data_IF_159980757141
#
_entry.id   IF_159980757141
#
_cell.length_a   1.000
_cell.length_b   1.000
_cell.length_c   1.000
_cell.angle_alpha   90.00
_cell.angle_beta   90.00
_cell.angle_gamma   90.00
#
_symmetry.space_group_name_H-M   'P 1'
#
loop_
_entity.id
_entity.type
_entity.pdbx_description
1 polymer ?
#
# COMPACT_ATOMS: atom_id res chain seq x y z
N UNK A 1 14.27 -9.74 31.59
CA UNK A 1 14.01 -8.47 29.84
C UNK A 1 13.98 -10.27 29.61
N UNK A 2 15.08 -11.15 29.39
CA UNK A 2 14.93 -12.38 28.46
C UNK A 2 14.12 -13.16 29.02
N UNK A 3 13.83 -13.59 29.88
CA UNK A 3 12.95 -14.46 30.91
C UNK A 3 11.95 -13.79 31.03
N UNK A 4 11.03 -12.46 30.94
CA UNK A 4 10.25 -12.38 31.36
C UNK A 4 9.63 -12.18 29.92
N UNK A 5 10.01 -12.26 28.51
CA UNK A 5 10.01 -12.44 27.30
C UNK A 5 9.36 -13.73 27.11
N UNK A 6 10.31 -14.79 27.48
CA UNK A 6 9.95 -16.36 27.67
C UNK A 6 8.27 -16.74 28.49
N UNK A 7 8.18 -15.76 29.40
CA UNK A 7 7.02 -16.09 30.66
C UNK A 7 5.78 -15.51 29.62
N UNK A 8 6.02 -13.97 28.88
CA UNK A 8 5.25 -13.66 28.15
C UNK A 8 4.93 -14.53 26.86
N UNK A 9 5.64 -15.18 26.17
CA UNK A 9 5.17 -15.71 25.20
C UNK A 9 4.41 -17.02 25.66
N UNK A 10 5.55 -17.85 27.07
CA UNK A 10 4.49 -18.57 27.24
C UNK A 10 3.06 -19.09 27.90
N UNK A 11 2.85 -17.24 28.38
CA UNK A 11 1.56 -17.47 28.83
C UNK A 11 0.42 -16.60 27.81
N UNK A 12 0.72 -15.58 26.89
CA UNK A 12 -0.06 -15.52 25.52
C UNK A 12 -0.08 -15.68 24.40
N UNK A 13 1.28 -16.98 24.08
CA UNK A 13 1.12 -17.27 22.65
C UNK A 13 -0.77 -18.15 22.57
N UNK A 14 -0.88 -18.09 21.38
CA UNK A 14 -2.33 -18.72 21.40
C UNK A 14 -2.76 -20.02 20.92
N UNK A 15 -1.20 -20.49 21.19
CA UNK A 15 -1.37 -22.19 21.26
C UNK A 15 -0.42 -22.41 22.77
N UNK A 16 -1.13 -23.34 23.34
CA UNK A 16 -0.69 -24.25 24.61
C UNK A 16 0.32 -24.57 24.32
N UNK A 17 0.45 -25.55 23.09
CA UNK A 17 1.89 -26.53 22.84
C UNK A 17 3.12 -25.71 21.75
N UNK A 18 2.88 -24.39 21.51
CA UNK A 18 4.04 -23.74 21.47
C UNK A 18 4.40 -24.31 19.89
N UNK A 19 3.48 -24.07 19.39
CA UNK A 19 3.95 -25.15 18.01
C UNK A 19 4.34 -26.25 18.02
N UNK A 20 4.56 -27.22 18.89
CA UNK A 20 5.51 -28.14 19.65
C UNK A 20 6.95 -28.30 19.93
N UNK A 21 6.63 -27.03 20.02
CA UNK A 21 8.63 -26.06 20.40
C UNK A 21 8.58 -26.66 21.69
N UNK A 22 9.81 -27.61 22.27
CA UNK A 22 9.96 -27.75 23.41
C UNK A 22 10.53 -26.39 24.12
N UNK A 23 9.32 -25.81 24.67
CA UNK A 23 9.59 -23.78 24.99
C UNK A 23 10.92 -24.20 26.22
N UNK A 24 10.57 -24.49 27.56
CA UNK A 24 11.59 -24.70 27.98
C UNK A 24 13.08 -24.92 27.73
N UNK A 25 13.16 -25.94 26.66
CA UNK A 25 14.80 -26.23 26.37
C UNK A 25 15.22 -25.05 25.67
N UNK A 26 14.01 -24.22 25.14
CA UNK A 26 14.56 -23.29 24.31
C UNK A 26 14.90 -22.11 25.14
N UNK A 27 14.59 -21.99 26.68
CA UNK A 27 14.82 -21.19 27.57
C UNK A 27 16.14 -21.55 27.95
N UNK A 28 16.89 -22.67 28.04
CA UNK A 28 17.99 -23.03 28.75
C UNK A 28 19.07 -22.68 27.28
N UNK A 29 18.87 -23.57 26.07
CA UNK A 29 19.44 -22.96 24.57
C UNK A 29 20.06 -21.95 25.19
N UNK A 30 19.16 -20.52 24.67
CA UNK A 30 19.60 -19.01 24.25
C UNK A 30 19.73 -18.12 25.74
N UNK A 31 19.10 -18.73 26.54
CA UNK A 31 19.69 -18.58 28.30
C UNK A 31 21.08 -18.07 28.31
N UNK A 32 22.29 -19.08 27.99
CA UNK A 32 23.40 -18.95 27.85
C UNK A 32 24.18 -17.37 27.20
N UNK A 33 23.58 -17.67 26.50
CA UNK A 33 23.58 -16.43 25.17
C UNK A 33 23.90 -15.07 25.67
N UNK A 34 22.77 -14.52 27.01
CA UNK A 34 22.45 -13.54 27.83
C UNK A 34 23.61 -12.92 28.27
N UNK A 35 24.45 -13.54 29.07
CA UNK A 35 25.46 -13.52 29.96
C UNK A 35 26.32 -12.55 29.08
N UNK A 36 26.81 -13.12 27.76
CA UNK A 36 27.38 -12.79 26.79
C UNK A 36 27.26 -11.19 26.07
N UNK A 37 25.80 -10.97 25.80
CA UNK A 37 25.47 -9.69 25.67
C UNK A 37 26.32 -8.16 26.35
N UNK A 38 26.72 -7.15 25.75
CA UNK A 38 27.09 -6.32 26.23
C UNK A 38 26.07 -5.02 25.56
N UNK A 39 25.40 -5.69 25.13
CA UNK A 39 24.42 -4.19 24.67
C UNK A 39 22.87 -4.27 24.67
N UNK A 40 22.17 -3.32 24.39
CA UNK A 40 20.61 -3.95 24.41
C UNK A 40 20.26 -4.67 23.61
N UNK A 41 21.02 -3.84 22.05
CA UNK A 41 21.11 -4.77 20.54
C UNK A 41 21.22 -6.16 20.38
N UNK A 42 22.42 -6.61 21.32
CA UNK A 42 22.64 -7.71 21.70
C UNK A 42 21.34 -9.06 22.29
N UNK A 43 20.83 -8.23 23.33
CA UNK A 43 19.94 -8.93 23.80
C UNK A 43 18.73 -8.93 23.07
N UNK A 44 18.41 -7.84 21.91
CA UNK A 44 17.11 -8.07 21.36
C UNK A 44 17.63 -9.41 20.60
N UNK A 45 18.73 -9.09 19.72
CA UNK A 45 19.21 -10.49 19.04
C UNK A 45 18.67 -11.72 19.42
N UNK A 46 19.26 -11.81 20.73
CA UNK A 46 19.08 -13.06 21.67
C UNK A 46 17.48 -13.54 21.88
N UNK A 47 16.52 -12.48 22.14
CA UNK A 47 15.05 -12.12 22.14
C UNK A 47 14.73 -12.56 20.47
N UNK A 48 14.98 -12.15 19.87
CA UNK A 48 14.97 -12.27 18.18
C UNK A 48 15.02 -14.08 18.36
N UNK A 49 16.49 -14.62 18.13
CA UNK A 49 16.54 -16.03 17.95
C UNK A 49 15.29 -16.97 18.88
N UNK A 50 15.04 -16.16 19.70
CA UNK A 50 14.43 -17.61 20.96
C UNK A 50 12.87 -17.61 20.47
N UNK A 51 12.83 -16.08 19.86
CA UNK A 51 11.18 -16.86 19.64
C UNK A 51 11.36 -16.48 17.88
N UNK A 52 11.93 -16.83 16.80
CA UNK A 52 11.91 -17.45 15.96
C UNK A 52 11.52 -19.03 15.61
N UNK A 53 11.87 -19.83 17.02
CA UNK A 53 11.73 -20.96 17.15
C UNK A 53 10.25 -21.36 17.14
N UNK A 54 9.56 -20.66 17.25
CA UNK A 54 8.07 -20.88 17.39
C UNK A 54 7.54 -21.09 15.61
N UNK A 55 8.42 -20.20 14.49
CA UNK A 55 8.24 -19.91 13.29
C UNK A 55 6.98 -19.79 12.93
N UNK A 56 6.26 -18.34 13.63
CA UNK A 56 5.06 -17.77 13.86
C UNK A 56 5.51 -16.41 13.32
N UNK A 57 4.32 -15.98 12.33
CA UNK A 57 4.15 -14.46 11.87
C UNK A 57 3.79 -13.61 12.88
N UNK A 58 4.32 -12.21 12.95
CA UNK A 58 3.71 -11.63 14.23
C UNK A 58 4.12 -11.53 15.44
N UNK A 59 5.71 -12.37 15.60
CA UNK A 59 6.55 -12.45 16.61
C UNK A 59 7.59 -11.22 16.80
N UNK A 60 7.52 -10.08 16.99
CA UNK A 60 8.17 -9.19 17.16
C UNK A 60 9.15 -8.62 18.42
N UNK A 61 9.84 -8.11 18.61
CA UNK A 61 10.54 -7.44 19.19
C UNK A 61 11.68 -5.82 18.96
N UNK A 62 11.77 -5.67 20.01
CA UNK A 62 12.48 -4.11 19.86
C UNK A 62 12.67 -3.29 21.11
N UNK A 63 13.07 -2.13 20.53
CA UNK A 63 13.01 -1.44 21.68
C UNK A 63 14.17 -1.41 22.66
N UNK A 64 13.86 -0.48 24.03
CA UNK A 64 14.06 -0.44 25.34
C UNK A 64 15.77 0.40 25.41
N UNK A 65 16.49 0.32 26.28
CA UNK A 65 17.30 1.04 26.37
C UNK A 65 18.54 1.50 25.58
N UNK A 66 18.03 1.58 23.98
CA UNK A 66 19.01 1.45 23.24
C UNK A 66 20.15 2.97 22.70
N UNK A 67 20.71 2.65 22.67
CA UNK A 67 22.27 3.73 22.40
C UNK A 67 21.77 4.64 21.07
N UNK A 68 21.14 6.11 20.94
CA UNK A 68 20.71 6.67 19.88
C UNK A 68 21.96 7.70 19.37
N UNK A 69 22.18 7.03 17.98
CA UNK A 69 23.37 8.54 17.72
C UNK A 69 22.10 9.95 17.15
N UNK A 70 23.03 11.14 17.51
CA UNK A 70 22.30 12.32 16.83
C UNK A 70 21.90 12.52 15.20
N UNK A 71 20.65 12.59 15.13
CA UNK A 71 20.00 12.25 13.77
C UNK A 71 19.91 13.77 13.45
N UNK A 72 20.28 13.74 12.44
CA UNK A 72 20.33 15.12 11.03
C UNK A 72 19.40 15.32 10.41
N UNK A 73 18.34 15.86 9.60
CA UNK A 73 17.43 15.67 9.05
C UNK A 73 18.21 16.15 7.47
N UNK A 74 17.69 15.14 6.38
CA UNK A 74 18.05 16.14 5.26
C UNK A 74 16.63 16.42 4.42
N UNK A 75 16.95 17.82 3.57
CA UNK A 75 15.77 18.09 3.19
C UNK A 75 15.42 17.29 1.82
N UNK A 76 14.54 17.36 0.72
CA UNK A 76 14.20 16.47 0.13
C UNK A 76 13.28 17.30 -0.70
N UNK A 77 13.31 17.31 -2.36
CA UNK A 77 12.59 17.94 -3.14
C UNK A 77 11.80 17.40 -3.70
N UNK A 78 11.27 16.34 -4.05
CA UNK A 78 10.37 15.22 -4.43
C UNK A 78 10.73 14.84 -5.46
N UNK A 79 11.90 14.89 -6.41
CA UNK A 79 12.25 14.81 -7.44
C UNK A 79 13.52 14.05 -7.57
N UNK A 80 13.73 13.75 -9.04
CA UNK A 80 15.15 12.60 -9.35
C UNK A 80 16.07 13.34 -10.30
N UNK A 81 17.28 12.97 -10.20
CA UNK A 81 17.66 13.65 -10.38
C UNK A 81 19.19 13.26 -11.44
N UNK A 82 19.87 13.31 -12.30
CA UNK A 82 20.53 13.03 -13.31
C UNK A 82 21.69 13.97 -13.43
N UNK A 83 23.62 13.39 -13.13
CA UNK A 83 24.26 13.80 -13.40
C UNK A 83 24.51 14.36 -15.03
N UNK A 84 24.62 15.50 -15.70
CA UNK A 84 24.67 15.88 -16.89
C UNK A 84 25.36 17.34 -16.92
N UNK A 85 26.27 16.93 -17.92
CA UNK A 85 26.85 18.06 -18.48
C UNK A 85 28.02 18.79 -17.35
N UNK A 86 28.11 17.85 -16.01
CA UNK A 86 29.06 18.28 -14.69
C UNK A 86 28.00 19.17 -14.07
N UNK A 87 26.76 19.17 -14.07
CA UNK A 87 25.64 19.91 -12.86
C UNK A 87 24.46 18.62 -12.92
N UNK A 88 23.37 18.81 -11.71
CA UNK A 88 22.62 17.76 -11.76
C UNK A 88 21.17 18.59 -12.34
N UNK A 89 21.00 17.42 -13.19
CA UNK A 89 19.70 18.17 -14.04
C UNK A 89 18.67 17.02 -13.71
N UNK A 90 17.47 17.69 -13.05
CA UNK A 90 16.19 17.28 -12.44
C UNK A 90 15.32 16.22 -13.61
N UNK A 91 14.66 15.14 -13.84
CA UNK A 91 14.68 14.14 -14.57
C UNK A 91 12.92 13.99 -14.43
N UNK A 92 13.00 13.99 -13.33
CA UNK A 92 11.50 13.91 -12.82
C UNK A 92 11.02 14.85 -11.42
N UNK A 93 9.65 15.20 -11.59
CA UNK A 93 9.32 15.83 -10.63
C UNK A 93 8.08 14.70 -10.43
N UNK A 94 8.31 14.64 -8.74
CA UNK A 94 6.84 14.05 -8.15
C UNK A 94 5.91 14.72 -7.24
N UNK A 95 4.90 15.01 -8.26
CA UNK A 95 3.48 15.67 -7.99
C UNK A 95 3.02 15.38 -6.94
N UNK A 96 2.68 14.27 -6.59
CA UNK A 96 1.99 13.56 -5.66
C UNK A 96 0.32 13.62 -6.63
N UNK A 97 -0.70 13.47 -5.36
CA UNK A 97 -2.34 13.86 -5.62
C UNK A 97 -2.89 15.18 -5.55
N UNK A 98 -2.93 15.71 -6.73
CA UNK A 98 -3.69 17.14 -6.61
C UNK A 98 -4.70 16.93 -5.57
N UNK A 99 -5.26 16.43 -5.20
CA UNK A 99 -6.72 16.25 -4.13
C UNK A 99 -6.22 15.88 -2.48
N UNK A 100 -4.61 15.51 -2.41
CA UNK A 100 -3.68 15.18 -0.74
C UNK A 100 -2.80 16.10 -0.71
N UNK A 101 -3.39 17.33 -0.10
CA UNK A 101 -2.57 18.20 0.66
C UNK A 101 -1.28 17.77 1.43
N UNK A 102 -1.13 16.56 2.14
CA UNK A 102 -0.16 15.96 2.46
C UNK A 102 0.74 15.11 1.87
N UNK A 103 0.40 15.04 0.36
CA UNK A 103 1.38 14.31 -0.68
C UNK A 103 1.44 15.17 -1.70
N UNK A 104 2.20 16.84 -1.73
CA UNK A 104 2.21 17.80 -2.36
C UNK A 104 3.78 17.66 -2.41
N UNK A 105 4.43 17.66 -3.14
CA UNK A 105 6.15 17.65 -3.84
C UNK A 105 6.20 19.79 -3.29
N UNK A 106 7.61 19.47 -2.71
CA UNK A 106 8.07 20.97 -2.59
C UNK A 106 8.07 21.96 -3.87
N UNK A 107 8.89 20.84 -5.19
CA UNK A 107 8.42 21.99 -6.51
C UNK A 107 7.09 22.18 -7.03
N UNK A 108 5.77 21.18 -6.65
CA UNK A 108 4.57 21.21 -7.11
C UNK A 108 4.10 22.28 -6.22
N UNK A 109 4.22 23.04 -5.29
CA UNK A 109 3.68 24.41 -4.86
C UNK A 109 3.23 25.47 -5.48
N UNK A 110 2.00 25.80 -5.94
CA UNK A 110 1.73 27.33 -6.29
C UNK A 110 3.03 28.19 -6.20
N UNK A 111 3.17 28.90 -7.51
CA UNK A 111 4.35 29.98 -7.52
C UNK A 111 6.08 29.35 -7.40
N UNK A 112 6.39 28.26 -7.83
CA UNK A 112 6.95 27.68 -7.59
C UNK A 112 8.02 27.32 -8.96
N UNK A 113 8.29 27.94 -9.98
CA UNK A 113 8.82 28.00 -11.01
C UNK A 113 10.29 26.95 -11.16
N UNK A 114 9.98 25.66 -11.48
CA UNK A 114 11.21 24.24 -11.29
C UNK A 114 10.27 23.60 -12.26
N UNK A 115 10.81 23.20 -12.94
CA UNK A 115 10.69 21.89 -14.29
C UNK A 115 11.42 21.00 -14.59
N UNK A 116 10.80 19.97 -14.81
CA UNK A 116 11.85 18.70 -15.47
C UNK A 116 12.42 18.73 -16.65
N UNK A 117 13.48 18.66 -16.42
CA UNK A 117 14.94 19.18 -17.40
C UNK A 117 16.03 20.43 -17.04
N UNK A 118 15.53 21.18 -15.86
CA UNK A 118 15.97 21.88 -15.00
C UNK A 118 17.10 21.88 -14.54
N UNK A 119 18.32 22.25 -14.67
CA UNK A 119 19.35 22.20 -13.53
C UNK A 119 19.25 22.27 -12.40
N UNK A 120 19.54 22.04 -11.21
CA UNK A 120 20.06 22.37 -10.34
C UNK A 120 21.51 22.95 -9.61
N UNK A 121 21.61 24.06 -9.54
CA UNK A 121 22.69 24.53 -9.80
C UNK A 121 23.16 25.07 -8.50
N UNK A 122 22.61 25.69 -7.38
CA UNK A 122 23.30 26.29 -5.65
C UNK A 122 22.22 26.17 -5.46
N UNK A 123 21.97 26.55 -3.82
CA UNK A 123 21.47 26.26 -2.56
C UNK A 123 21.85 27.46 -1.47
N UNK A 124 21.20 28.30 -1.28
CA UNK A 124 21.12 29.48 -0.65
C UNK A 124 22.64 30.44 -1.25
N UNK A 125 22.53 30.02 -2.25
CA UNK A 125 23.77 31.17 -3.16
C UNK A 125 25.16 30.22 -3.14
N UNK A 126 24.98 29.15 -2.22
CA UNK A 126 26.16 28.26 -2.54
C UNK A 126 26.16 27.14 -4.00
N UNK A 127 26.99 27.24 -4.76
CA UNK A 127 26.77 26.66 -5.45
C UNK A 127 26.94 24.54 -5.49
N UNK A 128 26.30 23.88 -6.06
CA UNK A 128 26.35 22.79 -6.20
C UNK A 128 27.91 21.77 -5.91
N UNK A 129 28.26 20.52 -5.39
CA UNK A 129 29.58 20.19 -5.47
C UNK A 129 28.76 19.11 -6.31
N UNK A 130 29.39 18.73 -7.83
CA UNK A 130 28.73 17.64 -8.73
C UNK A 130 29.67 16.04 -8.55
N UNK A 131 30.49 17.06 -7.29
CA UNK A 131 31.33 15.10 -7.18
C UNK A 131 30.72 14.88 -6.10
N UNK A 132 29.73 15.27 -5.56
CA UNK A 132 28.93 14.75 -4.30
C UNK A 132 28.00 14.59 -4.26
N UNK A 133 26.93 13.31 -3.59
CA UNK A 133 25.85 13.42 -3.66
C UNK A 133 24.91 14.60 -3.34
N UNK A 134 23.79 15.25 -3.90
CA UNK A 134 23.42 16.56 -4.28
C UNK A 134 22.17 16.65 -2.96
N UNK A 135 21.61 15.57 -2.67
CA UNK A 135 21.63 15.19 -0.99
C UNK A 135 22.62 15.73 -0.11
N UNK A 136 23.58 16.06 -0.16
CA UNK A 136 24.55 16.40 0.99
C UNK A 136 24.67 17.87 0.93
N UNK A 137 24.31 18.86 0.30
CA UNK A 137 23.62 20.28 0.05
C UNK A 137 22.66 20.78 1.15
N UNK A 138 21.76 19.29 1.12
CA UNK A 138 20.41 19.62 2.21
C UNK A 138 20.61 19.27 3.72
N UNK A 139 21.58 18.83 4.21
CA UNK A 139 21.71 18.12 5.31
C UNK A 139 21.42 19.43 6.27
N UNK A 140 20.32 19.40 7.44
CA UNK A 140 19.68 20.41 8.08
C UNK A 140 18.66 20.85 7.64
N UNK A 141 18.32 20.77 6.70
CA UNK A 141 17.32 21.68 5.92
C UNK A 141 16.18 21.66 5.32
N UNK A 142 15.85 20.16 6.01
CA UNK A 142 14.14 19.69 6.14
C UNK A 142 13.35 20.47 6.90
N UNK A 143 12.31 21.12 6.31
CA UNK A 143 11.26 22.02 6.67
C UNK A 143 11.58 23.22 6.84
N UNK A 144 12.74 23.86 6.51
CA UNK A 144 13.23 25.05 6.10
C UNK A 144 13.16 25.84 4.99
N UNK A 145 12.73 27.19 4.69
CA UNK A 145 13.15 28.01 3.26
C UNK A 145 14.46 27.82 3.14
N UNK A 146 14.52 27.71 1.84
CA UNK A 146 15.35 27.84 1.07
C UNK A 146 15.39 28.51 -0.13
N UNK A 147 16.44 28.95 -0.75
CA UNK A 147 16.45 29.67 -2.19
C UNK A 147 17.07 28.33 -3.10
N UNK A 148 16.60 27.72 -4.01
CA UNK A 148 17.27 27.17 -5.19
C UNK A 148 17.69 28.25 -6.38
N UNK A 149 18.69 27.84 -6.74
CA UNK A 149 18.84 28.29 -8.36
C UNK A 149 18.75 27.61 -9.44
N UNK A 150 18.14 27.58 -10.31
CA UNK A 150 17.57 26.38 -11.33
C UNK A 150 17.96 27.32 -12.82
N UNK A 151 18.60 26.59 -13.61
CA UNK A 151 18.42 27.25 -15.43
C UNK A 151 18.02 25.93 -15.66
N UNK A 152 17.64 26.20 -17.24
CA UNK A 152 17.90 25.20 -18.45
C UNK A 152 18.82 24.61 -18.51
N UNK A 153 19.75 25.50 -18.60
CA UNK A 153 21.73 25.14 -18.73
C UNK A 153 22.47 24.68 -17.10
N UNK A 154 23.55 23.48 -17.58
CA UNK A 154 24.36 23.41 -16.58
C UNK A 154 25.02 24.51 -15.93
N UNK A 155 24.95 26.01 -15.67
CA UNK A 155 25.77 26.92 -15.58
C UNK A 155 25.11 28.03 -15.19
N UNK A 156 25.20 28.88 -14.06
CA UNK A 156 24.67 30.14 -13.09
C UNK A 156 24.42 31.11 -14.78
N UNK A 157 24.02 31.83 -15.09
CA UNK A 157 23.82 32.57 -17.00
C UNK A 157 22.39 33.57 -15.91
N UNK A 158 22.45 34.99 -16.52
CA UNK A 158 21.68 35.73 -16.61
C UNK A 158 19.73 35.04 -16.97
N UNK A 159 19.52 33.88 -17.12
CA UNK A 159 18.10 33.00 -17.53
C UNK A 159 18.15 32.33 -16.11
N UNK A 160 19.29 32.15 -15.22
CA UNK A 160 19.27 31.70 -13.67
C UNK A 160 18.04 32.39 -13.07
N UNK A 161 17.22 31.26 -12.74
CA UNK A 161 16.10 31.67 -11.40
C UNK A 161 16.55 31.58 -10.12
N UNK A 162 15.90 31.95 -9.41
CA UNK A 162 16.09 32.06 -7.50
C UNK A 162 14.28 31.37 -7.19
N UNK A 163 14.50 30.36 -6.63
CA UNK A 163 12.98 30.44 -5.95
C UNK A 163 13.27 29.69 -5.19
N UNK A 164 11.97 29.66 -3.92
CA UNK A 164 12.27 30.11 -2.69
C UNK A 164 11.43 28.35 -3.02
N UNK A 165 11.78 27.28 -1.89
CA UNK A 165 11.28 25.99 -1.57
C UNK A 165 11.41 25.75 0.07
N UNK A 166 10.64 24.78 0.25
CA UNK A 166 10.20 24.34 1.42
C UNK A 166 10.68 22.71 1.46
N UNK A 167 11.80 22.48 1.70
CA UNK A 167 11.84 20.82 1.46
C UNK A 167 11.69 19.92 2.63
N UNK A 168 10.85 18.71 2.44
CA UNK A 168 10.38 18.05 3.35
C UNK A 168 11.21 17.16 4.14
N UNK A 169 11.22 16.50 5.02
CA UNK A 169 12.39 15.39 5.65
C UNK A 169 11.93 13.97 5.50
N UNK A 170 11.06 13.67 4.52
CA UNK A 170 10.48 12.39 4.20
C UNK A 170 9.68 12.38 2.52
N UNK A 171 9.96 12.12 1.43
CA UNK A 171 9.21 11.91 0.04
C UNK A 171 8.71 10.97 0.08
N UNK A 172 8.79 9.60 1.14
CA UNK A 172 7.77 8.23 0.97
C UNK A 172 6.49 8.40 0.26
N UNK A 173 5.78 9.43 0.80
CA UNK A 173 4.75 9.19 0.31
C UNK A 173 3.79 9.94 -1.12
N UNK A 174 5.00 10.73 -0.75
CA UNK A 174 4.77 11.70 -1.96
C UNK A 174 5.48 10.49 -3.14
N UNK A 175 6.18 9.82 -3.41
CA UNK A 175 6.96 9.19 -4.46
C UNK A 175 6.19 8.10 -4.22
N UNK A 176 5.11 7.43 -3.51
CA UNK A 176 4.18 6.31 -3.25
C UNK A 176 3.19 6.93 -4.13
N UNK A 177 2.84 8.18 -3.76
CA UNK A 177 1.35 8.56 -4.69
C UNK A 177 1.28 8.80 -6.12
N UNK A 178 2.45 9.52 -6.27
CA UNK A 178 2.61 9.63 -7.86
C UNK A 178 3.42 7.87 -8.71
N UNK A 179 3.39 7.33 -7.80
CA UNK A 179 3.48 5.73 -8.23
C UNK A 179 2.15 5.58 -8.58
N UNK A 180 0.71 5.46 -7.57
CA UNK A 180 0.04 4.84 -7.73
C UNK A 180 -0.98 5.52 -8.94
N UNK A 181 -0.86 6.99 -9.31
CA UNK A 181 -1.38 7.49 -10.14
C UNK A 181 -0.86 7.47 -11.46
N UNK A 182 0.62 6.91 -11.27
CA UNK A 182 1.07 6.47 -12.74
C UNK A 182 0.66 5.06 -12.92
N UNK A 183 0.17 4.22 -12.50
CA UNK A 183 -0.20 3.24 -12.80
C UNK A 183 -1.68 3.19 -13.21
N UNK A 184 -2.37 4.07 -12.63
CA UNK A 184 -3.90 4.67 -13.09
C UNK A 184 -3.82 5.08 -14.39
N UNK A 185 -2.98 5.91 -14.75
CA UNK A 185 -2.92 6.47 -16.20
C UNK A 185 -2.60 5.41 -17.19
N UNK A 186 -1.85 4.41 -16.62
CA UNK A 186 -0.86 3.35 -17.09
C UNK A 186 -2.23 2.54 -17.75
N UNK A 187 -3.08 2.27 -16.83
CA UNK A 187 -4.15 1.59 -16.91
C UNK A 187 -5.38 1.92 -17.64
N UNK A 188 -5.63 3.62 -17.51
CA UNK A 188 -6.63 3.85 -18.02
C UNK A 188 -6.11 3.97 -19.96
N UNK A 189 -4.98 4.31 -20.17
CA UNK A 189 -4.21 4.51 -21.58
C UNK A 189 -4.70 2.86 -22.21
N UNK A 190 -4.05 1.99 -21.09
CA UNK A 190 -3.79 0.47 -21.89
C UNK A 190 -5.27 0.01 -22.48
N UNK A 191 -6.44 0.32 -21.89
CA UNK A 191 -7.18 -0.08 -21.71
C UNK A 191 -8.59 0.69 -22.10
N UNK A 192 -8.18 2.38 -23.30
CA UNK A 192 -9.16 3.33 -23.09
C UNK A 192 -10.26 3.76 -22.29
N UNK A 193 -9.45 3.64 -21.00
CA UNK A 193 -10.71 4.30 -20.31
C UNK A 193 -11.56 3.14 -19.57
N UNK A 194 -11.63 1.72 -20.13
CA UNK A 194 -12.36 0.76 -19.94
C UNK A 194 -12.34 0.51 -18.20
N UNK A 195 -10.87 0.40 -18.10
CA UNK A 195 -10.47 -0.49 -16.49
C UNK A 195 -10.48 0.32 -15.64
N UNK A 196 -10.88 0.59 -14.63
CA UNK A 196 -10.56 1.67 -13.47
C UNK A 196 -9.30 0.55 -12.49
N UNK A 197 -8.05 1.13 -11.96
CA UNK A 197 -6.97 0.96 -10.92
C UNK A 197 -7.49 1.65 -9.86
N UNK A 198 -7.54 0.78 -8.97
CA UNK A 198 -7.41 1.19 -7.36
C UNK A 198 -6.49 0.48 -6.50
N UNK A 199 -5.64 0.83 -5.75
CA UNK A 199 -4.86 0.74 -4.76
C UNK A 199 -4.88 1.00 -3.32
N UNK A 200 -4.51 -0.16 -2.65
CA UNK A 200 -4.98 -0.70 -1.50
C UNK A 200 -3.81 -1.15 -0.88
N UNK A 201 -3.61 0.24 -0.01
CA UNK A 201 -2.30 0.04 1.08
C UNK A 201 -2.05 -0.55 2.47
N UNK A 202 -3.53 -0.75 3.08
CA UNK A 202 -3.73 -1.41 4.42
C UNK A 202 -5.07 -1.75 3.61
N UNK A 203 -5.45 -2.42 4.88
CA UNK A 203 -6.51 -2.95 5.73
C UNK A 203 -7.44 -2.44 6.79
N UNK A 204 -6.67 -1.45 6.74
CA UNK A 204 -7.23 -0.57 8.67
C UNK A 204 -8.11 0.74 7.53
N UNK A 205 -8.29 1.66 8.39
CA UNK A 205 -8.83 2.80 8.44
C UNK A 205 -8.77 3.61 7.55
N UNK A 206 -7.57 3.93 7.27
CA UNK A 206 -6.86 4.89 6.64
C UNK A 206 -7.14 3.80 4.57
N UNK A 207 -6.65 2.87 4.69
CA UNK A 207 -6.46 2.28 3.30
C UNK A 207 -7.97 1.94 3.35
N UNK A 208 -9.16 2.07 4.01
CA UNK A 208 -10.57 2.23 3.55
C UNK A 208 -11.14 3.05 3.17
N UNK A 209 -10.71 4.44 3.61
CA UNK A 209 -10.72 5.52 3.12
C UNK A 209 -10.37 5.87 1.91
N UNK A 210 -8.97 5.39 1.95
CA UNK A 210 -8.48 5.49 0.11
C UNK A 210 -9.20 4.51 -0.91
N UNK A 211 -10.03 3.63 -0.36
CA UNK A 211 -10.68 2.48 -0.73
C UNK A 211 -11.58 2.51 -1.79
N UNK A 212 -12.53 3.78 -0.65
CA UNK A 212 -13.72 4.32 -0.78
C UNK A 212 -13.47 5.50 -1.76
N UNK A 213 -12.82 6.38 -1.72
CA UNK A 213 -12.47 7.40 -2.50
C UNK A 213 -12.27 6.87 -4.28
N UNK A 214 -11.53 5.93 -4.39
CA UNK A 214 -11.29 5.48 -5.67
C UNK A 214 -11.66 4.25 -6.05
N UNK A 215 -12.88 3.66 -5.58
CA UNK A 215 -13.89 2.74 -5.87
C UNK A 215 -14.98 4.39 -6.49
N UNK A 216 -15.51 5.25 -5.47
CA UNK A 216 -16.37 5.90 -6.31
C UNK A 216 -16.09 6.39 -7.25
N UNK A 217 -14.76 6.93 -7.61
CA UNK A 217 -14.30 8.10 -8.95
C UNK A 217 -14.30 6.89 -9.75
N UNK A 218 -14.46 5.57 -10.04
CA UNK A 218 -14.58 4.45 -10.91
C UNK A 218 -15.38 3.50 -10.96
N UNK A 219 -16.51 3.76 -10.21
CA UNK A 219 -17.68 2.87 -10.65
C UNK A 219 -18.50 2.71 -12.14
N UNK A 220 -17.74 3.83 -13.07
CA UNK A 220 -18.52 3.97 -14.45
C UNK A 220 -17.62 2.72 -15.40
N UNK A 221 -16.61 2.26 -14.61
CA UNK A 221 -15.71 1.63 -15.19
C UNK A 221 -15.99 -0.02 -15.39
N UNK A 222 -16.08 -0.30 -16.93
CA UNK A 222 -16.33 -2.01 -17.19
C UNK A 222 -16.20 -2.69 -15.99
N UNK A 223 -14.83 -2.57 -15.34
CA UNK A 223 -14.00 -3.84 -14.93
C UNK A 223 -13.61 -3.06 -13.94
N UNK A 224 -13.00 -3.51 -12.62
CA UNK A 224 -11.44 -3.07 -11.82
C UNK A 224 -10.31 -3.74 -11.93
N UNK A 225 -9.37 -3.67 -11.69
CA UNK A 225 -8.26 -4.29 -11.21
C UNK A 225 -7.79 -3.35 -9.92
N UNK A 226 -8.17 -4.71 -8.35
CA UNK A 226 -7.42 -4.07 -7.53
C UNK A 226 -6.30 -4.31 -7.17
N UNK A 227 -5.33 -3.70 -6.91
CA UNK A 227 -4.21 -3.42 -6.19
C UNK A 227 -3.66 -3.72 -4.91
N UNK A 228 -3.34 -4.66 -4.35
CA UNK A 228 -3.15 -4.38 -3.23
C UNK A 228 -1.60 -5.25 -2.58
N UNK A 229 -0.88 -5.09 -3.70
CA UNK A 229 0.53 -5.62 -3.95
C UNK A 229 1.44 -4.70 -2.50
N UNK A 230 2.24 -5.11 -1.79
CA UNK A 230 2.62 -4.40 -0.28
C UNK A 230 1.37 -3.88 1.01
N UNK A 231 0.79 -4.27 0.88
CA UNK A 231 -0.65 -4.31 1.34
C UNK A 231 0.45 -4.16 2.93
N UNK A 232 -0.15 -3.47 3.68
CA UNK A 232 0.80 -3.44 5.03
C UNK A 232 -0.23 -4.39 6.15
N UNK A 233 -1.71 -4.48 6.05
CA UNK A 233 -2.17 -5.14 6.81
C UNK A 233 -3.31 -4.40 7.57
N UNK A 234 -4.17 -4.51 8.70
CA UNK A 234 -4.91 -4.01 9.07
C UNK A 234 -5.89 -5.17 9.55
N UNK A 235 -7.22 -4.21 10.46
CA UNK A 235 -8.10 -4.93 11.28
C UNK A 235 -10.05 -5.50 10.35
N UNK A 236 -9.69 -4.48 9.38
CA UNK A 236 -11.00 -5.07 8.86
C UNK A 236 -11.39 -4.97 7.13
N UNK A 237 -10.46 -6.49 6.87
CA UNK A 237 -10.37 -6.84 5.38
C UNK A 237 -12.10 -7.13 4.95
N UNK A 238 -12.72 -7.46 5.71
CA UNK A 238 -14.03 -7.54 5.48
C UNK A 238 -15.02 -6.84 4.92
N UNK A 239 -15.02 -5.39 5.70
CA UNK A 239 -15.31 -3.94 4.86
C UNK A 239 -14.85 -3.95 3.72
N UNK A 240 -13.52 -4.12 3.22
CA UNK A 240 -12.92 -4.27 1.79
C UNK A 240 -13.86 -4.77 0.73
N UNK A 241 -14.00 -6.06 1.16
CA UNK A 241 -14.76 -7.40 0.34
C UNK A 241 -16.26 -6.90 0.34
N UNK A 242 -16.59 -6.57 1.43
CA UNK A 242 -17.76 -6.23 1.66
C UNK A 242 -18.86 -4.82 0.35
N UNK A 243 -17.56 -3.95 0.05
CA UNK A 243 -18.12 -2.67 -0.27
C UNK A 243 -17.62 -3.47 -2.12
N UNK A 244 -16.64 -3.86 -2.41
CA UNK A 244 -16.46 -4.78 -3.84
C UNK A 244 -17.60 -5.78 -4.43
N UNK A 245 -18.37 -6.78 -3.37
CA UNK A 245 -19.05 -7.57 -3.31
C UNK A 245 -20.46 -6.80 -3.09
N UNK A 246 -20.61 -5.57 -3.01
CA UNK A 246 -22.47 -5.06 -2.85
C UNK A 246 -23.32 -5.69 -4.21
N UNK A 247 -23.82 -6.43 -3.50
CA UNK A 247 -25.09 -6.46 -4.92
C UNK A 247 -25.96 -5.17 -5.57
N UNK A 248 -26.42 -5.06 -6.87
CA UNK A 248 -26.93 -4.35 -6.97
C UNK A 248 -28.62 -5.02 -7.34
N UNK A 249 -29.57 -4.23 -6.69
CA UNK A 249 -30.82 -4.62 -6.62
C UNK A 249 -32.07 -3.91 -7.26
N UNK A 250 -31.69 -2.97 -7.97
CA UNK A 250 -32.48 -2.52 -8.81
C UNK A 250 -31.99 -1.11 -9.44
N UNK A 251 -32.91 -0.83 -10.28
CA UNK A 251 -32.82 0.02 -11.34
C UNK A 251 -34.18 2.21 -10.95
N UNK A 252 -33.24 2.89 -10.83
CA UNK A 252 -34.09 3.69 -11.02
C UNK A 252 -33.81 4.67 -12.45
N UNK A 253 -35.36 4.54 -13.30
CA UNK A 253 -35.52 4.93 -14.67
C UNK A 253 -35.39 6.74 -14.43
N UNK A 254 -34.96 6.95 -15.46
CA UNK A 254 -34.58 8.94 -15.22
C UNK A 254 -35.29 9.46 -16.69
N UNK A 255 -36.14 10.42 -16.90
CA UNK A 255 -36.91 10.80 -18.27
C UNK A 255 -35.80 10.61 -19.43
N UNK A 256 -35.17 12.00 -18.72
CA UNK A 256 -33.92 12.62 -19.45
C UNK A 256 -32.90 12.50 -19.23
N UNK A 257 -32.23 10.83 -18.79
CA UNK A 257 -30.79 10.88 -18.51
C UNK A 257 -30.71 9.34 -18.41
N UNK A 258 -29.22 8.66 -18.28
CA UNK A 258 -29.16 7.97 -18.14
C UNK A 258 -29.55 7.06 -16.37
N UNK A 259 -30.39 6.03 -17.16
CA UNK A 259 -30.47 4.83 -16.10
C UNK A 259 -29.21 4.45 -15.02
N UNK A 260 -29.92 4.73 -13.36
CA UNK A 260 -28.94 4.57 -12.42
C UNK A 260 -29.02 3.21 -11.85
N UNK A 261 -27.98 2.04 -11.13
CA UNK A 261 -27.99 1.51 -10.22
C UNK A 261 -28.32 1.61 -8.95
N UNK A 262 -28.70 1.25 -8.25
CA UNK A 262 -29.17 0.96 -7.24
C UNK A 262 -28.83 0.10 -5.62
N UNK A 263 -28.32 -0.25 -4.67
CA UNK A 263 -27.35 1.17 -3.95
C UNK A 263 -26.63 1.74 -5.25
N UNK A 264 -26.07 2.74 -5.46
CA UNK A 264 -25.20 3.77 -6.36
C UNK A 264 -23.88 3.46 -6.20
N UNK A 265 -23.17 2.42 -5.10
CA UNK A 265 -21.83 2.29 -4.84
C UNK A 265 -21.87 0.64 -4.18
N UNK A 266 -22.38 0.08 -6.05
CA UNK A 266 -22.22 -1.18 -6.13
C UNK A 266 -21.30 -1.37 -7.49
N UNK A 267 -20.62 -2.02 -7.66
CA UNK A 267 -19.91 -2.27 -9.47
C UNK A 267 -20.22 -3.54 -9.73
N UNK A 268 -20.77 -4.12 -10.86
CA UNK A 268 -21.25 -5.63 -11.02
C UNK A 268 -20.20 -5.97 -12.27
N UNK A 269 -19.50 -5.11 -12.77
CA UNK A 269 -18.56 -5.74 -13.56
C UNK A 269 -17.54 -6.38 -12.79
N UNK A 270 -16.76 -6.99 -14.03
CA UNK A 270 -15.48 -8.16 -13.59
C UNK A 270 -14.46 -7.14 -12.77
N UNK A 271 -13.39 -7.87 -12.14
CA UNK A 271 -12.28 -7.68 -11.24
C UNK A 271 -11.44 -8.25 -10.98
N UNK A 272 -10.42 -8.09 -10.75
CA UNK A 272 -8.81 -9.24 -10.23
C UNK A 272 -8.59 -8.23 -9.33
N UNK A 273 -7.20 -9.00 -8.92
CA UNK A 273 -6.70 -8.53 -7.67
C UNK A 273 -5.31 -8.78 -7.71
N UNK A 274 -4.51 -7.87 -7.77
CA UNK A 274 -2.98 -7.92 -7.70
C UNK A 274 -2.17 -8.31 -6.29
N UNK A 275 -1.42 -9.12 -6.44
CA UNK A 275 -1.26 -9.84 -4.90
C UNK A 275 0.42 -10.20 -4.84
N UNK A 276 1.33 -9.73 -4.24
CA UNK A 276 2.93 -9.92 -3.83
C UNK A 276 3.27 -10.67 -2.47
N UNK A 277 4.49 -11.55 -2.59
CA UNK A 277 4.79 -11.27 -1.06
C UNK A 277 4.99 -10.47 -0.41
N UNK A 278 5.05 -9.60 -0.66
CA UNK A 278 4.93 -8.54 0.68
C UNK A 278 3.88 -7.78 1.10
N UNK A 279 2.38 -8.53 0.85
CA UNK A 279 1.52 -7.82 1.30
C UNK A 279 1.01 -9.36 2.38
N UNK A 280 0.73 -9.00 3.67
CA UNK A 280 0.52 -9.65 4.71
C UNK A 280 -0.21 -9.05 5.71
N UNK A 281 -0.64 -9.68 6.27
CA UNK A 281 -1.96 -9.65 7.83
C UNK A 281 -2.82 -9.88 7.19
N UNK A 282 -3.91 -8.34 6.99
CA UNK A 282 -4.70 -8.41 6.65
C UNK A 282 -4.82 -8.02 4.94
N UNK A 283 -3.48 -8.05 4.75
CA UNK A 283 -2.80 -8.25 3.60
C UNK A 283 -3.00 -9.68 2.81
N UNK A 284 -2.93 -10.84 3.74
CA UNK A 284 -3.23 -12.09 3.67
C UNK A 284 -4.92 -12.23 3.16
N UNK A 285 -5.14 -11.84 4.45
CA UNK A 285 -6.78 -11.95 4.64
C UNK A 285 -7.79 -11.35 3.43
N UNK A 286 -7.48 -10.36 3.10
CA UNK A 286 -7.92 -9.48 1.68
C UNK A 286 -8.09 -10.31 0.30
N UNK A 287 -6.73 -10.78 -0.07
CA UNK A 287 -7.11 -11.51 -1.31
C UNK A 287 -8.16 -13.28 -0.96
N UNK A 288 -7.54 -13.42 0.05
CA UNK A 288 -8.24 -15.04 1.10
C UNK A 288 -9.78 -14.66 0.50
N UNK A 289 -10.06 -13.50 1.46
CA UNK A 289 -11.58 -13.19 1.36
C UNK A 289 -12.26 -12.88 0.03
N UNK A 290 -11.72 -12.11 -0.96
CA UNK A 290 -11.48 -11.76 -2.33
C UNK A 290 -11.90 -13.07 -3.07
N UNK A 291 -11.27 -13.99 -2.58
CA UNK A 291 -11.31 -15.57 -3.25
C UNK A 291 -12.43 -16.00 -2.92
N UNK A 292 -12.75 -16.27 -1.80
CA UNK A 292 -13.77 -16.67 -1.26
C UNK A 292 -15.19 -16.47 -1.42
N UNK A 293 -15.13 -15.23 -1.63
CA UNK A 293 -16.51 -14.12 -2.20
C UNK A 293 -16.83 -14.89 -3.80
N UNK A 294 -16.01 -15.21 -4.77
CA UNK A 294 -15.66 -15.02 -6.26
C UNK A 294 -16.04 -14.07 -6.95
N UNK A 295 -14.85 -13.22 -6.45
CA UNK A 295 -14.70 -11.53 -6.95
C UNK A 295 -14.47 -11.82 -8.12
N UNK A 296 -13.44 -12.53 -8.29
CA UNK A 296 -12.27 -12.35 -9.47
C UNK A 296 -11.35 -13.16 -9.39
N UNK A 297 -10.05 -13.52 -9.86
CA UNK A 297 -8.78 -14.22 -9.70
C UNK A 297 -8.01 -13.04 -9.63
N UNK A 298 -6.93 -13.61 -8.50
CA UNK A 298 -5.72 -13.80 -8.03
C UNK A 298 -4.54 -13.59 -9.04
N UNK A 299 -4.12 -12.49 -9.02
CA UNK A 299 -2.63 -12.15 -9.58
C UNK A 299 -1.60 -11.87 -8.96
N UNK A 300 -0.25 -12.47 -9.67
CA UNK A 300 0.55 -12.32 -9.39
C UNK A 300 1.30 -13.21 -8.48
N UNK A 301 2.30 -12.99 -7.10
CA UNK A 301 2.54 -14.02 -6.10
C UNK A 301 2.08 -14.26 -4.59
N UNK A 302 2.37 -15.32 -4.26
CA UNK A 302 1.38 -15.42 -2.92
C UNK A 302 1.60 -14.36 -1.65
N UNK A 303 0.89 -14.57 -1.11
CA UNK A 303 0.88 -12.89 -0.11
C UNK A 303 2.45 -13.79 1.35
N UNK A 304 2.44 -13.09 2.63
CA UNK A 304 3.02 -12.97 3.42
C UNK A 304 3.36 -14.94 3.78
N UNK A 305 2.08 -15.12 4.27
CA UNK A 305 1.34 -15.64 5.36
C UNK A 305 1.54 -15.59 6.89
N UNK A 306 1.41 -14.77 6.99
CA UNK A 306 1.66 -13.64 8.37
C UNK A 306 0.16 -13.35 8.59
N UNK A 307 -0.78 -14.50 9.49
CA UNK A 307 -2.37 -13.72 9.84
C UNK A 307 -2.57 -13.82 11.27
N UNK A 308 -2.02 -14.60 12.24
CA UNK A 308 -2.63 -15.20 13.75
C UNK A 308 -2.19 -13.42 14.34
N UNK A 309 -3.36 -13.11 14.85
CA UNK A 309 -3.56 -11.74 15.13
C UNK A 309 -2.58 -11.10 17.04
N UNK A 310 -2.54 -9.92 17.43
CA UNK A 310 -1.93 -9.50 18.34
C UNK A 310 -3.04 -8.56 18.96
N UNK A 311 -3.16 -9.28 20.53
CA UNK A 311 -4.21 -8.21 21.42
C UNK A 311 -3.27 -7.46 22.43
N UNK A 312 -2.24 -7.29 22.45
CA UNK A 312 -1.44 -6.76 23.18
C UNK A 312 -0.74 -7.58 24.64
N UNK A 313 0.57 -7.16 25.30
CA UNK A 313 1.02 -7.41 26.14
C UNK A 313 1.67 -6.72 26.95
N UNK A 314 1.91 -6.88 28.44
CA UNK A 314 2.97 -6.50 29.31
C UNK A 314 4.38 -5.77 28.21
N UNK A 315 4.96 -4.36 28.60
CA UNK A 315 5.97 -4.23 28.27
C UNK A 315 7.24 -4.50 28.90
N UNK A 316 8.41 -4.69 28.69
CA UNK A 316 9.30 -4.76 28.88
C UNK A 316 9.98 -3.83 29.68
N UNK A 317 11.13 -4.41 31.39
CA UNK A 317 11.43 -3.41 32.33
C UNK A 317 11.92 -1.86 31.77
N UNK A 318 12.45 -2.30 30.81
CA UNK A 318 13.00 -0.83 30.25
C UNK A 318 12.13 -0.10 28.87
N UNK A 319 10.73 -0.59 29.02
CA UNK A 319 9.86 0.04 28.02
C UNK A 319 10.29 -1.02 26.28
N UNK A 320 11.10 -1.80 26.42
CA UNK A 320 11.37 -2.37 25.05
C UNK A 320 10.46 -3.16 24.96
N UNK A 321 9.53 -3.79 24.38
CA UNK A 321 8.69 -4.65 23.71
C UNK A 321 8.47 -5.68 22.96
N UNK A 322 7.87 -6.98 23.44
CA UNK A 322 7.50 -7.87 22.62
C UNK A 322 6.23 -8.17 21.75
N UNK A 323 6.30 -8.63 20.78
CA UNK A 323 5.12 -8.48 20.03
C UNK A 323 4.39 -10.29 19.92
N UNK A 324 3.39 -10.48 21.18
CA UNK A 324 2.91 -12.13 20.91
C UNK A 324 2.11 -12.04 20.29
N UNK A 325 1.87 -13.26 19.25
CA UNK A 325 0.66 -13.63 18.90
C UNK A 325 -0.35 -14.30 19.47
N UNK A 326 -1.87 -13.97 20.14
CA UNK A 326 -2.58 -13.75 20.69
C UNK A 326 -3.89 -14.75 20.30
N UNK A 327 -3.87 -14.94 18.95
CA UNK A 327 -5.22 -15.53 18.65
C UNK A 327 -4.82 -16.01 16.89
N UNK A 328 -5.02 -17.16 16.89
CA UNK A 328 -4.79 -17.90 15.32
C UNK A 328 -6.76 -17.85 14.65
N UNK A 329 -5.94 -17.96 13.52
CA UNK A 329 -7.23 -17.80 12.16
C UNK A 329 -7.48 -19.32 11.99
N UNK A 330 -8.69 -20.05 12.15
CA UNK A 330 -9.20 -20.91 11.17
C UNK A 330 -10.55 -20.63 10.28
N UNK A 331 -10.70 -21.85 9.46
CA UNK A 331 -11.70 -21.67 8.58
C UNK A 331 -13.42 -22.08 9.10
N UNK A 332 -14.40 -21.93 8.30
CA UNK A 332 -15.74 -22.41 9.30
C UNK A 332 -15.54 -23.82 9.38
N UNK A 333 -14.93 -24.64 8.29
CA UNK A 333 -14.89 -26.67 7.72
C UNK A 333 -13.93 -27.09 9.62
N UNK A 334 -13.11 -25.97 10.26
CA UNK A 334 -12.41 -26.26 11.29
C UNK A 334 -10.61 -27.18 10.89
N UNK A 335 -10.97 -26.53 9.71
CA UNK A 335 -9.19 -26.40 9.55
C UNK A 335 -8.21 -25.11 10.07
N UNK A 336 -7.32 -24.91 10.13
CA UNK A 336 -6.27 -23.97 10.11
C UNK A 336 -6.61 -23.50 9.21
N UNK A 337 -6.25 -21.87 9.09
CA UNK A 337 -6.51 -21.21 8.17
C UNK A 337 -5.07 -20.92 7.28
N UNK A 338 -4.56 -20.11 6.62
CA UNK A 338 -3.40 -19.55 5.77
C UNK A 338 -1.89 -19.46 6.40
N UNK A 339 -1.82 -18.93 7.89
CA UNK A 339 -0.97 -18.77 8.60
C UNK A 339 -0.36 -20.01 8.19
N UNK A 340 1.24 -19.01 8.41
CA UNK A 340 2.66 -19.82 7.62
C UNK A 340 2.67 -19.92 6.14
N UNK A 341 1.40 -20.16 5.06
CA UNK A 341 1.43 -20.35 3.75
C UNK A 341 1.07 -19.07 3.01
N UNK A 342 -0.08 -18.58 3.97
CA UNK A 342 -0.55 -16.99 2.79
C UNK A 342 -1.73 -17.45 1.65
N UNK A 343 -2.10 -16.34 0.79
CA UNK A 343 -2.87 -16.43 -0.51
C UNK A 343 -1.98 -16.68 -1.40
N UNK A 344 -2.21 -18.16 -2.20
CA UNK A 344 -1.69 -18.25 -3.79
C UNK A 344 -2.41 -17.44 -4.91
N UNK A 345 -1.79 -16.65 -6.18
CA UNK A 345 -2.36 -16.17 -6.60
C UNK A 345 -3.21 -17.91 -7.67
N UNK A 346 -3.71 -16.97 -8.35
CA UNK A 346 -4.45 -18.22 -9.44
C UNK A 346 -4.11 -18.08 -10.74
N UNK A 347 -2.71 -16.41 -11.21
CA UNK A 347 -2.40 -16.86 -12.52
C UNK A 347 -0.83 -16.25 -11.82
N UNK A 348 -0.03 -16.99 -11.35
CA UNK A 348 1.37 -16.97 -10.97
C UNK A 348 1.87 -15.64 -12.01
N UNK A 349 2.84 -14.43 -11.36
CA UNK A 349 3.30 -13.70 -12.57
C UNK A 349 4.34 -13.34 -11.67
N UNK A 350 5.68 -13.01 -11.82
CA UNK A 350 7.02 -12.93 -10.72
C UNK A 350 6.74 -11.29 -10.98
N UNK A 351 7.47 -10.79 -9.85
CA UNK A 351 7.42 -9.27 -9.85
C UNK A 351 8.99 -9.20 -9.70
N UNK A 352 9.74 -9.05 -10.79
CA UNK A 352 10.87 -9.05 -11.17
C UNK A 352 11.01 -7.39 -11.29
N UNK A 353 12.39 -7.07 -10.16
CA UNK A 353 12.50 -6.02 -10.08
C UNK A 353 13.51 -5.49 -11.20
N UNK A 354 14.13 -6.04 -12.15
CA UNK A 354 14.85 -5.33 -12.84
C UNK A 354 14.21 -4.63 -14.06
N UNK A 355 12.97 -5.44 -13.89
CA UNK A 355 11.97 -4.87 -15.16
C UNK A 355 11.18 -3.18 -14.60
N UNK A 356 10.82 -3.69 -13.38
CA UNK A 356 10.21 -2.74 -12.61
C UNK A 356 10.99 -1.55 -12.16
N UNK A 357 11.93 -1.59 -11.84
CA UNK A 357 13.60 -0.66 -12.14
C UNK A 357 12.86 0.74 -13.77
N UNK A 358 13.08 -0.48 -14.60
CA UNK A 358 13.06 0.56 -16.04
C UNK A 358 11.22 0.89 -16.44
N UNK A 359 10.55 0.67 -15.31
CA UNK A 359 9.27 1.35 -15.46
C UNK A 359 8.16 0.26 -16.53
N UNK A 360 8.67 -0.67 -16.13
CA UNK A 360 7.70 -2.42 -16.64
C UNK A 360 7.13 -2.68 -14.68
N UNK A 361 6.04 -3.29 -15.48
CA UNK A 361 5.32 -4.35 -14.81
C UNK A 361 4.27 -5.00 -14.86
N UNK A 362 5.33 -6.29 -14.80
CA UNK A 362 4.31 -7.80 -15.50
C UNK A 362 3.05 -7.66 -15.00
N UNK A 363 3.16 -7.85 -13.69
CA UNK A 363 1.91 -8.24 -12.67
C UNK A 363 0.69 -7.64 -13.69
N UNK A 364 1.02 -6.17 -13.53
CA UNK A 364 -0.19 -5.15 -13.79
C UNK A 364 -0.11 -5.24 -15.39
N UNK A 365 0.15 -5.57 -16.27
CA UNK A 365 0.19 -5.82 -17.82
C UNK A 365 -0.85 -7.59 -17.54
N UNK A 366 -0.32 -8.26 -16.99
CA UNK A 366 -1.17 -9.25 -16.62
C UNK A 366 -2.25 -9.24 -16.67
N UNK A 367 -2.78 -8.26 -15.42
CA UNK A 367 -3.89 -7.88 -15.03
C UNK A 367 -4.74 -7.16 -16.19
N UNK A 368 -4.29 -6.00 -16.69
CA UNK A 368 -5.06 -5.68 -17.56
C UNK A 368 -5.09 -6.72 -18.94
N UNK A 369 -4.31 -7.85 -19.41
CA UNK A 369 -4.33 -8.54 -20.49
C UNK A 369 -5.87 -9.13 -20.20
N UNK A 370 -5.52 -10.07 -18.52
CA UNK A 370 -6.49 -10.91 -17.83
C UNK A 370 -8.41 -10.24 -18.18
N UNK A 371 -7.87 -8.18 -17.57
CA UNK A 371 -9.18 -7.87 -17.03
C UNK A 371 -9.98 -7.67 -18.95
N UNK A 372 -9.24 -7.32 -19.72
CA UNK A 372 -9.89 -6.92 -21.52
C UNK A 372 -10.32 -8.55 -21.62
N UNK A 373 -9.99 -9.47 -21.23
CA UNK A 373 -10.90 -10.99 -21.90
C UNK A 373 -12.06 -10.88 -21.06
N UNK A 374 -12.08 -10.57 -19.92
CA UNK A 374 -13.03 -10.69 -19.02
C UNK A 374 -14.14 -9.76 -18.91
N UNK A 375 -13.91 -8.53 -19.49
CA UNK A 375 -14.86 -7.60 -19.92
C UNK A 375 -15.84 -8.21 -20.86
N UNK A 376 -15.06 -8.48 -21.98
CA UNK A 376 -15.36 -9.63 -23.51
C UNK A 376 -16.40 -10.46 -23.32
N UNK A 377 -15.52 -11.65 -22.03
CA UNK A 377 -17.12 -12.89 -21.78
C UNK A 377 -17.99 -12.38 -20.62
N UNK A 378 -17.70 -11.92 -19.76
CA UNK A 378 -18.32 -11.96 -18.57
C UNK A 378 -18.85 -10.25 -18.20
N UNK A 379 -18.31 -9.42 -19.23
CA UNK A 379 -18.83 -8.24 -19.32
C UNK A 379 -20.36 -8.01 -18.44
N UNK A 380 -20.69 -7.23 -17.33
CA UNK A 380 -22.08 -6.75 -17.06
C UNK A 380 -22.42 -5.42 -17.45
N UNK A 381 -23.71 -6.48 -18.39
CA UNK A 381 -25.09 -5.81 -18.92
C UNK A 381 -26.40 -5.46 -18.13
N UNK A 382 -26.64 -4.38 -17.89
CA UNK A 382 -27.70 -3.84 -17.18
C UNK A 382 -29.21 -4.55 -17.90
N UNK A 383 -30.01 -4.36 -17.48
CA UNK A 383 -31.52 -4.78 -18.28
C UNK A 383 -32.05 -3.58 -18.74
N UNK A 384 -32.54 -4.52 -19.72
CA UNK A 384 -33.00 -3.51 -20.41
C UNK A 384 -34.44 -2.69 -19.72
N UNK A 385 -34.65 -1.35 -19.52
CA UNK A 385 -35.84 -0.87 -19.11
C UNK A 385 -37.19 -1.04 -20.01
N UNK A 386 -38.46 -1.40 -18.59
CA UNK A 386 -39.27 -1.93 -19.43
C UNK A 386 -40.04 -1.37 -19.89
N UNK A 387 -40.93 -1.40 -20.62
CA UNK A 387 -41.98 -1.04 -20.84
C UNK A 387 -42.58 0.40 -20.15
N UNK A 388 -42.86 1.76 -20.45
CA UNK A 388 -44.09 2.18 -20.01
C UNK A 388 -44.85 1.72 -19.17
N UNK A 389 -45.80 1.90 -18.16
CA UNK A 389 -46.75 1.40 -17.35
C UNK A 389 -47.87 2.10 -17.90
N UNK A 390 -48.99 1.52 -18.54
CA UNK A 390 -50.50 2.36 -19.32
C UNK A 390 -51.37 2.50 -17.86
N UNK A 391 -51.34 3.32 -16.77
CA UNK A 391 -52.28 3.30 -15.97
C UNK A 391 -53.40 4.62 -16.47
N UNK A 392 -53.85 4.43 -17.27
CA UNK A 392 -54.90 5.51 -18.15
C UNK A 392 -56.50 5.18 -17.55
N UNK A 393 -56.53 3.70 -17.07
CA UNK A 393 -57.80 3.24 -16.41
C UNK A 393 -57.49 3.73 -14.88
N UNK A 394 -57.96 4.77 -14.12
CA UNK A 394 -57.54 5.13 -12.86
C UNK A 394 -56.78 4.25 -12.08
N UNK A 395 -55.87 3.71 -13.14
CA UNK A 395 -54.76 2.40 -12.14
C UNK A 395 -55.00 1.52 -11.76
N UNK A 396 -56.61 0.84 -11.62
CA UNK A 396 -57.08 -0.73 -11.51
C UNK A 396 -56.52 -1.48 -12.37
N UNK A 397 -56.56 -2.70 -12.21
CA UNK A 397 -55.84 -3.23 -13.08
C UNK A 397 -56.77 -4.18 -13.11
N UNK A 398 -57.14 -4.91 -14.52
CA UNK A 398 -58.57 -6.03 -14.47
C UNK A 398 -58.25 -7.12 -13.26
N UNK A 399 -56.76 -7.67 -13.09
CA UNK A 399 -56.85 -8.42 -11.68
C UNK A 399 -57.07 -8.28 -10.35
N UNK A 400 -56.62 -6.70 -10.14
CA UNK A 400 -57.09 -5.89 -9.03
C UNK A 400 -58.71 -6.01 -8.86
N UNK A 401 -59.53 -5.81 -9.45
CA UNK A 401 -60.92 -6.15 -9.60
C UNK A 401 -61.54 -7.02 -9.22
#
# INVERSE_FOLDING_TARGET
MFNDTWRIFRDYFYLENMHGVDWPAMRERYGVMVDDCVSRDDLNFVIGELIAELNCGHSYRGGGDLERATSVGVGMLGCDYELDNGAYRITKIHEGGVWDSDARGPLSQPGVDVNEGDYLLAINGTPLDATRDPWSAFIGLSGKVVSLTVSEKPEIDDEAREVLVKPIGNESNLRYRSWIEANRAYVEKMTDGRIGYIYVPNTGINGQNDLFRQFFGQQGKEGLIIDERWNGGGQIPTRFVELLNRPNTNYWAVREGKDWAFPPDSHQGPKCMLINGMAGSGGDMFPWLFKQAGLGKLIGMRTWGGLVGLSGNPRLIDNGFVGVPTFGFYESDGTWGIEGHGTDPDIEVIDDPALMVTGGDPQLDAAIEHMLQEIETNGYHPPARPESPDRSGMGVREEDK
#
